data_IF_775804500754
#
_entry.id   IF_775804500754
#
_cell.length_a   1.000
_cell.length_b   1.000
_cell.length_c   1.000
_cell.angle_alpha   90.00
_cell.angle_beta   90.00
_cell.angle_gamma   90.00
#
_symmetry.space_group_name_H-M   'P 1'
#
loop_
_entity.id
_entity.type
_entity.pdbx_description
1 polymer ?
#
# COMPACT_ATOMS: atom_id res chain seq x y z
N UNK A 1 23.57 11.81 14.24
CA UNK A 1 23.57 10.58 15.04
C UNK A 1 22.14 9.38 15.32
N UNK A 2 22.49 8.87 15.90
CA UNK A 2 21.33 7.56 16.17
C UNK A 2 20.18 7.90 16.07
N UNK A 3 19.65 9.09 17.17
CA UNK A 3 18.31 9.82 17.03
C UNK A 3 17.93 10.08 15.84
N UNK A 4 18.70 10.33 14.82
CA UNK A 4 18.00 10.94 13.48
C UNK A 4 17.22 9.80 13.09
N UNK A 5 17.50 8.53 13.30
CA UNK A 5 16.97 7.54 12.26
C UNK A 5 15.31 7.20 13.10
N UNK A 6 14.78 7.83 14.70
CA UNK A 6 13.82 7.89 15.26
C UNK A 6 12.91 8.96 14.90
N UNK A 7 13.55 10.20 14.01
CA UNK A 7 12.92 11.36 13.87
C UNK A 7 11.65 11.13 13.24
N UNK A 8 11.13 10.38 12.09
CA UNK A 8 10.24 10.00 11.58
C UNK A 8 9.39 8.79 12.12
N UNK A 9 9.65 8.37 13.41
CA UNK A 9 8.63 7.54 13.89
C UNK A 9 7.51 7.41 13.82
N UNK A 10 6.71 8.65 14.44
CA UNK A 10 5.63 8.95 14.74
C UNK A 10 4.59 8.77 13.41
N UNK A 11 5.39 9.49 12.58
CA UNK A 11 4.75 9.34 10.69
C UNK A 11 5.36 7.81 10.69
N UNK A 12 5.75 6.94 10.45
CA UNK A 12 5.61 5.53 10.54
C UNK A 12 4.93 5.08 10.98
N UNK A 13 4.63 4.83 12.59
CA UNK A 13 3.78 4.16 13.53
C UNK A 13 2.35 4.43 12.77
N UNK A 14 2.08 5.60 11.78
CA UNK A 14 0.41 5.94 11.15
C UNK A 14 0.65 5.68 10.23
N UNK A 15 1.67 5.92 9.27
CA UNK A 15 1.72 5.64 7.67
C UNK A 15 1.93 3.69 7.21
N UNK A 16 2.03 3.12 8.39
CA UNK A 16 2.22 1.58 8.03
C UNK A 16 1.16 0.82 8.28
N UNK A 17 0.32 0.82 9.08
CA UNK A 17 -0.88 0.45 9.09
C UNK A 17 -2.16 0.68 8.45
N UNK A 18 -2.01 2.39 8.27
CA UNK A 18 -2.76 3.05 6.78
C UNK A 18 -2.28 1.85 5.62
N UNK A 19 -1.42 2.14 5.18
CA UNK A 19 -0.97 1.77 4.09
C UNK A 19 -0.88 -0.41 4.30
N UNK A 20 -1.15 -0.59 4.93
CA UNK A 20 -1.43 -2.07 5.13
C UNK A 20 -3.33 -2.51 5.02
N UNK A 21 -4.07 -1.56 5.38
CA UNK A 21 -5.22 -1.45 5.56
C UNK A 21 -5.50 -1.41 4.58
N UNK A 22 -5.11 -0.53 3.77
CA UNK A 22 -5.90 -0.04 2.01
C UNK A 22 -5.21 -1.43 0.99
N UNK A 23 -3.97 -1.99 1.17
CA UNK A 23 -3.51 -2.90 0.31
C UNK A 23 -4.30 -3.87 0.37
N UNK A 24 -5.05 -4.10 1.49
CA UNK A 24 -5.71 -5.61 2.24
C UNK A 24 -6.89 -4.97 1.55
N UNK A 25 -8.08 -4.11 2.01
CA UNK A 25 -8.83 -3.50 1.63
C UNK A 25 -9.26 -3.59 0.23
N UNK A 26 -8.15 -2.95 -0.68
CA UNK A 26 -7.98 -2.88 -1.94
C UNK A 26 -8.13 -4.25 -2.57
N UNK A 27 -7.45 -5.28 -2.06
CA UNK A 27 -7.29 -6.65 -2.77
C UNK A 27 -8.68 -7.63 -1.85
N UNK A 28 -9.50 -7.66 -1.26
CA UNK A 28 -10.28 -8.49 -1.14
C UNK A 28 -12.06 -7.72 -1.13
N UNK A 29 -11.79 -6.47 -1.03
CA UNK A 29 -12.80 -5.51 -1.46
C UNK A 29 -12.68 -5.47 -3.15
N UNK A 30 -12.08 -5.64 -4.06
CA UNK A 30 -11.92 -5.83 -5.21
C UNK A 30 -12.25 -6.81 -6.28
N UNK A 31 -11.89 -7.59 -4.62
CA UNK A 31 -12.12 -9.33 -5.77
C UNK A 31 -13.47 -10.02 -5.53
N UNK A 32 -14.19 -9.14 -4.09
CA UNK A 32 -15.26 -9.24 -4.23
C UNK A 32 -16.32 -8.76 -4.97
N UNK A 33 -15.84 -7.00 -5.38
CA UNK A 33 -16.55 -6.74 -6.17
C UNK A 33 -16.69 -6.92 -7.61
N UNK A 34 -15.55 -7.59 -8.34
CA UNK A 34 -15.57 -8.40 -9.18
C UNK A 34 -16.31 -9.67 -9.22
N UNK A 35 -16.26 -10.16 -8.09
CA UNK A 35 -16.61 -11.92 -7.96
C UNK A 35 -18.37 -11.47 -8.35
N UNK A 36 -19.20 -10.05 -7.44
CA UNK A 36 -20.72 -9.85 -7.45
C UNK A 36 -20.81 -9.52 -8.71
N UNK A 37 -20.31 -9.22 -9.96
CA UNK A 37 -20.47 -8.85 -11.23
C UNK A 37 -20.20 -10.10 -11.92
N UNK A 38 -21.17 -10.07 -13.23
CA UNK A 38 -20.89 -11.10 -14.66
C UNK A 38 -20.07 -11.22 -15.18
N UNK A 39 -19.57 -9.84 -15.65
CA UNK A 39 -18.47 -9.77 -16.29
C UNK A 39 -17.19 -10.05 -15.39
N UNK A 40 -16.76 -9.88 -14.13
CA UNK A 40 -15.78 -9.64 -13.43
C UNK A 40 -15.44 -11.24 -12.84
N UNK A 41 -16.27 -11.84 -13.30
CA UNK A 41 -16.54 -13.64 -12.88
C UNK A 41 -16.13 -14.33 -14.05
N UNK A 42 -16.11 -13.68 -14.86
CA UNK A 42 -15.24 -14.32 -16.16
C UNK A 42 -13.77 -13.75 -16.84
N UNK A 43 -13.58 -13.06 -15.88
CA UNK A 43 -12.21 -12.74 -16.07
C UNK A 43 -11.32 -14.01 -15.46
N UNK A 44 -10.20 -14.31 -16.11
CA UNK A 44 -8.89 -14.77 -15.47
C UNK A 44 -8.58 -14.23 -13.90
N UNK A 45 -8.12 -14.92 -13.29
CA UNK A 45 -7.49 -14.15 -11.45
C UNK A 45 -6.58 -13.27 -11.59
N UNK A 46 -5.52 -13.54 -12.99
CA UNK A 46 -4.53 -12.68 -12.86
C UNK A 46 -4.77 -11.29 -13.33
N UNK A 47 -6.20 -10.94 -14.08
CA UNK A 47 -6.74 -9.69 -14.40
C UNK A 47 -7.33 -8.61 -13.11
N UNK A 48 -8.42 -9.89 -12.32
CA UNK A 48 -9.00 -9.62 -11.17
C UNK A 48 -7.74 -9.15 -10.18
N UNK A 49 -6.54 -9.29 -10.09
CA UNK A 49 -5.60 -9.01 -8.79
C UNK A 49 -4.47 -7.69 -10.00
N UNK A 50 -4.53 -7.86 -10.98
CA UNK A 50 -4.13 -6.21 -11.37
C UNK A 50 -5.08 -5.12 -11.34
N UNK A 51 -6.45 -5.37 -11.38
CA UNK A 51 -7.10 -3.92 -10.74
C UNK A 51 -7.00 -3.93 -9.57
N UNK A 52 -7.02 -5.07 -8.66
CA UNK A 52 -6.80 -5.15 -7.11
C UNK A 52 -5.47 -4.06 -6.69
N UNK A 53 -4.81 -4.73 -7.55
CA UNK A 53 -3.69 -3.78 -7.50
C UNK A 53 -3.11 -2.60 -7.97
N UNK A 54 -3.84 -1.88 -9.13
CA UNK A 54 -4.22 -0.99 -9.16
C UNK A 54 -4.78 0.35 -8.31
N UNK A 55 -5.65 -0.51 -7.61
CA UNK A 55 -6.32 0.07 -6.96
C UNK A 55 -5.49 0.13 -5.55
N UNK A 56 -4.60 -0.58 -5.33
CA UNK A 56 -3.44 -0.40 -3.71
C UNK A 56 -2.86 0.56 -4.44
N UNK A 57 -2.29 0.55 -5.71
CA UNK A 57 -1.11 1.50 -5.53
C UNK A 57 -1.96 3.00 -5.67
N UNK A 58 -3.09 3.17 -5.92
CA UNK A 58 -3.34 4.27 -5.73
C UNK A 58 -4.15 4.72 -4.77
N UNK A 59 -3.81 3.95 -3.87
CA UNK A 59 -4.10 4.38 -2.10
C UNK A 59 -2.69 4.38 -1.91
N UNK A 60 -1.81 3.90 -2.16
CA UNK A 60 -0.47 4.48 -2.10
C UNK A 60 -0.10 5.98 -1.99
N UNK A 61 -0.49 6.57 -3.37
CA UNK A 61 -0.76 7.66 -3.96
C UNK A 61 -1.52 8.44 -3.17
N UNK A 62 -2.97 8.53 -3.03
CA UNK A 62 -3.46 8.91 -1.89
C UNK A 62 -2.43 9.62 -0.86
N UNK A 63 -1.63 8.21 -0.05
CA UNK A 63 -0.49 8.24 1.07
C UNK A 63 0.77 8.79 0.73
N UNK A 64 1.21 9.57 -0.61
CA UNK A 64 2.38 9.66 -0.81
C UNK A 64 2.85 11.00 -0.24
N UNK A 65 2.03 12.19 0.58
CA UNK A 65 2.46 13.26 1.35
C UNK A 65 2.89 12.74 2.52
N UNK A 66 2.20 11.89 3.54
CA UNK A 66 2.35 11.22 4.34
C UNK A 66 4.11 10.62 4.77
N UNK A 67 4.45 10.19 3.45
CA UNK A 67 5.57 9.05 3.26
C UNK A 67 6.35 10.17 2.76
N UNK A 68 6.05 11.65 2.09
CA UNK A 68 7.34 12.72 2.12
C UNK A 68 7.48 13.22 3.27
N UNK A 69 7.04 13.33 4.15
CA UNK A 69 6.88 13.92 5.43
C UNK A 69 7.51 13.43 6.38
N UNK A 70 7.82 11.52 6.12
CA UNK A 70 8.44 10.91 7.23
C UNK A 70 9.61 10.54 6.48
N UNK A 71 10.04 10.72 5.33
CA UNK A 71 11.30 10.28 4.93
C UNK A 71 12.28 11.59 4.81
N UNK A 72 11.38 12.85 4.27
CA UNK A 72 12.32 13.94 4.64
C UNK A 72 12.70 14.07 6.45
N UNK A 73 11.71 14.01 7.50
CA UNK A 73 12.33 14.14 8.27
C UNK A 73 13.71 12.62 8.92
N UNK A 74 13.64 11.84 8.42
CA UNK A 74 14.34 10.70 8.40
C UNK A 74 15.83 11.14 7.92
N UNK A 75 15.74 12.01 6.95
CA UNK A 75 16.48 12.57 6.08
C UNK A 75 17.34 13.44 6.87
N UNK A 76 16.38 14.46 6.63
CA UNK A 76 16.84 15.91 7.47
C UNK A 76 16.82 16.00 9.05
N UNK A 77 16.19 15.58 9.66
CA UNK A 77 16.13 15.32 11.06
C UNK A 77 15.34 16.23 11.34
N UNK A 78 15.45 16.98 12.60
CA UNK A 78 14.69 18.13 13.12
C UNK A 78 14.13 19.10 12.19
N UNK A 79 14.90 19.79 11.53
CA UNK A 79 14.84 20.95 10.14
C UNK A 79 13.71 20.17 8.85
N UNK A 80 13.79 19.20 9.06
CA UNK A 80 13.15 18.57 7.93
C UNK A 80 11.62 18.82 7.99
N UNK A 81 10.83 19.11 8.97
CA UNK A 81 9.24 19.68 8.89
C UNK A 81 9.63 20.80 8.43
N UNK A 82 10.24 21.86 8.84
CA UNK A 82 10.37 23.46 8.30
C UNK A 82 10.56 23.49 7.10
N UNK A 83 11.56 22.09 6.27
CA UNK A 83 11.67 22.30 4.91
C UNK A 83 10.54 21.82 3.76
N UNK A 84 10.17 20.79 4.42
CA UNK A 84 8.61 20.51 3.68
C UNK A 84 7.88 21.74 3.63
N UNK A 85 7.44 22.41 4.81
CA UNK A 85 6.67 23.44 5.00
C UNK A 85 6.84 24.21 4.43
N UNK A 86 8.17 24.92 4.10
CA UNK A 86 8.57 26.05 3.09
C UNK A 86 8.28 25.93 1.95
N UNK A 87 8.67 23.86 1.33
CA UNK A 87 8.70 23.53 -0.28
C UNK A 87 7.05 24.35 -0.69
N UNK A 88 6.13 23.41 0.16
CA UNK A 88 4.97 23.53 0.32
C UNK A 88 3.96 25.01 0.17
N UNK A 89 4.98 25.86 1.25
CA UNK A 89 4.37 27.56 0.96
C UNK A 89 4.85 28.09 -0.65
N UNK A 90 6.21 27.16 -1.17
CA UNK A 90 6.43 28.11 -2.35
C UNK A 90 5.90 27.58 -3.37
N UNK A 91 5.53 26.15 -3.25
CA UNK A 91 5.57 25.04 -4.86
C UNK A 91 4.03 24.92 -4.78
N UNK A 92 3.17 24.80 -3.43
CA UNK A 92 1.56 24.52 -3.39
C UNK A 92 1.93 22.96 -3.10
N UNK A 93 0.52 22.59 -2.38
CA UNK A 93 0.75 20.92 -1.67
C UNK A 93 0.99 20.05 -2.95
N UNK A 94 0.75 20.51 -4.22
CA UNK A 94 0.36 19.47 -5.43
C UNK A 94 2.42 18.74 -5.40
N UNK A 95 3.46 19.60 -4.92
CA UNK A 95 4.70 18.87 -4.42
C UNK A 95 5.08 17.92 -3.87
N UNK A 96 4.39 17.58 -3.03
CA UNK A 96 4.08 16.75 -1.87
C UNK A 96 3.53 15.11 -2.86
N UNK A 97 3.48 15.33 -3.84
CA UNK A 97 3.12 14.12 -5.13
C UNK A 97 4.17 14.45 -6.44
N UNK A 98 5.17 14.97 -5.92
CA UNK A 98 6.27 14.94 -7.09
C UNK A 98 7.01 13.49 -6.80
N UNK A 99 6.39 12.84 -7.65
CA UNK A 99 6.66 11.43 -8.33
C UNK A 99 5.74 10.27 -7.81
N UNK A 100 4.73 10.92 -8.03
CA UNK A 100 3.55 9.84 -7.82
C UNK A 100 3.54 8.86 -8.63
N UNK A 101 3.42 9.24 -9.92
CA UNK A 101 3.58 8.04 -11.20
C UNK A 101 4.57 6.80 -10.81
N UNK A 102 6.35 7.15 -10.65
CA UNK A 102 7.23 6.38 -10.27
C UNK A 102 6.56 5.89 -8.94
N UNK A 103 5.64 6.33 -7.61
CA UNK A 103 5.24 5.90 -6.55
C UNK A 103 4.26 4.89 -7.11
N UNK A 104 3.74 4.69 -7.91
CA UNK A 104 2.22 4.15 -8.56
C UNK A 104 3.02 2.79 -9.29
N UNK A 105 4.39 3.14 -10.06
CA UNK A 105 4.72 1.53 -10.72
C UNK A 105 5.40 1.05 -10.20
N UNK A 106 6.13 1.60 -8.76
CA UNK A 106 6.80 1.10 -7.88
C UNK A 106 5.72 0.13 -7.43
N UNK A 107 4.97 0.61 -6.53
CA UNK A 107 3.75 -0.56 -5.96
C UNK A 107 3.14 -1.20 -6.84
N UNK A 108 2.43 -0.78 -7.61
CA UNK A 108 1.98 -1.98 -9.00
C UNK A 108 3.28 -2.70 -9.40
N UNK A 109 4.32 -2.67 -9.42
CA UNK A 109 5.38 -3.85 -10.07
C UNK A 109 5.43 -5.16 -8.20
N UNK A 110 5.34 -4.03 -7.29
CA UNK A 110 5.55 -5.00 -5.96
C UNK A 110 4.53 -5.71 -5.80
N UNK A 111 2.98 -4.70 -5.74
CA UNK A 111 2.31 -5.76 -4.95
C UNK A 111 1.54 -6.78 -6.15
N UNK A 112 1.25 -6.49 -7.52
CA UNK A 112 0.63 -7.27 -8.67
C UNK A 112 1.78 -8.64 -8.30
N UNK A 113 2.99 -9.13 -8.30
CA UNK A 113 3.75 -10.20 -8.01
C UNK A 113 2.85 -10.88 -7.22
N UNK A 114 2.96 -10.42 -5.80
CA UNK A 114 2.55 -11.00 -4.47
C UNK A 114 1.16 -11.41 -4.62
N UNK A 115 0.46 -10.94 -4.72
CA UNK A 115 -1.15 -10.94 -4.79
C UNK A 115 -1.50 -11.85 -5.94
N UNK A 116 -1.16 -11.59 -7.19
CA UNK A 116 -0.64 -13.17 -7.90
C UNK A 116 -0.48 -14.34 -7.49
N UNK A 117 0.58 -14.63 -6.80
CA UNK A 117 1.21 -15.75 -6.33
C UNK A 117 0.78 -16.53 -5.05
N UNK A 118 -0.07 -14.88 -4.05
CA UNK A 118 -0.92 -15.41 -3.46
C UNK A 118 -2.03 -15.70 -3.75
N UNK A 119 -3.05 -15.28 -4.42
CA UNK A 119 -4.25 -16.04 -4.59
C UNK A 119 -4.09 -17.34 -5.93
N UNK A 120 -3.03 -17.67 -6.38
CA UNK A 120 -2.69 -19.12 -6.91
C UNK A 120 -2.29 -19.50 -5.66
N UNK A 121 -1.36 -19.61 -5.31
CA UNK A 121 -1.47 -20.90 -3.96
C UNK A 121 -2.58 -20.88 -3.12
N UNK A 122 -3.84 -20.27 -2.50
CA UNK A 122 -4.79 -20.16 -1.58
C UNK A 122 -5.62 -20.65 -2.90
N UNK A 123 -5.52 -20.73 -3.79
CA UNK A 123 -6.18 -21.47 -4.87
C UNK A 123 -6.34 -23.24 -5.16
N UNK A 124 -4.69 -23.25 -4.55
CA UNK A 124 -4.17 -24.28 -4.97
C UNK A 124 -4.54 -25.18 -3.65
N UNK A 125 -4.16 -24.57 -2.48
CA UNK A 125 -4.30 -24.60 -0.80
C UNK A 125 -5.55 -25.47 -0.90
N UNK A 126 -5.15 -26.89 -0.31
CA UNK A 126 -6.44 -27.68 0.47
C UNK A 126 -6.26 -27.47 1.83
N UNK A 127 -7.45 -26.79 2.50
CA UNK A 127 -7.73 -26.87 3.87
C UNK A 127 -7.16 -28.38 4.83
N UNK A 128 -6.12 -28.97 5.80
CA UNK A 128 -6.26 -29.84 6.34
C UNK A 128 -7.36 -30.15 7.03
N UNK A 129 -7.62 -31.53 6.98
CA UNK A 129 -8.58 -31.80 7.72
C UNK A 129 -9.09 -31.29 9.03
N UNK A 130 -10.25 -31.14 9.15
CA UNK A 130 -10.43 -29.89 10.63
C UNK A 130 -9.78 -31.43 11.93
N UNK A 131 -8.73 -30.93 12.29
CA UNK A 131 -8.51 -31.33 13.33
C UNK A 131 -9.22 -31.78 14.18
N UNK A 132 -9.83 -32.88 14.79
CA UNK A 132 -10.69 -33.20 15.94
C UNK A 132 -9.71 -32.95 16.91
N UNK A 133 -10.44 -30.96 17.59
CA UNK A 133 -10.53 -30.80 19.08
C UNK A 133 -9.13 -30.66 19.97
N UNK A 134 -7.83 -30.00 18.82
CA UNK A 134 -7.06 -29.01 19.07
C UNK A 134 -7.37 -27.43 19.23
N UNK A 135 -8.28 -26.78 19.15
CA UNK A 135 -8.61 -25.70 20.47
C UNK A 135 -9.67 -25.90 21.41
N UNK A 136 -8.92 -25.87 22.90
CA UNK A 136 -10.12 -25.80 23.60
C UNK A 136 -11.29 -25.06 23.71
#
# INVERSE_FOLDING_TARGET
GVRRFYQGLPWALLQTPLTRFGDTAANSGVLLLLSSTTFGQAMPLGLRTAVASTCAALWRVALTPVDTLKTTMQVQGAAGYALVMAKVKKSGVAVLWSGAAANFAANFVGNYPWYMTFNQLEGIWQPPAPEAGLLP
#
